data_IF_340142359517
#
_entry.id   IF_340142359517
#
_cell.length_a   1.000
_cell.length_b   1.000
_cell.length_c   1.000
_cell.angle_alpha   90.00
_cell.angle_beta   90.00
_cell.angle_gamma   90.00
#
_symmetry.space_group_name_H-M   'P 1'
#
loop_
_entity.id
_entity.type
_entity.pdbx_description
1 polymer ?
#
# COMPACT_ATOMS: atom_id res chain seq x y z
N UNK A 1 11.64 5.00 -3.81
CA UNK A 1 10.81 4.07 -3.56
C UNK A 1 9.61 3.94 -3.48
N UNK A 2 9.24 4.11 -1.75
CA UNK A 2 8.02 4.24 -1.29
C UNK A 2 7.51 5.13 -1.98
N UNK A 3 7.75 6.85 -1.73
CA UNK A 3 7.41 7.64 -2.31
C UNK A 3 6.86 7.49 -4.08
N UNK A 4 7.62 6.61 -4.73
CA UNK A 4 7.38 6.60 -5.94
C UNK A 4 6.45 5.52 -6.12
N UNK A 5 5.86 4.41 -5.19
CA UNK A 5 4.67 3.82 -5.12
C UNK A 5 3.78 4.25 -5.19
N UNK A 6 3.69 5.26 -4.04
CA UNK A 6 2.50 5.68 -3.32
C UNK A 6 1.83 7.46 -3.19
N UNK A 7 3.35 8.32 -3.62
CA UNK A 7 2.83 9.69 -4.48
C UNK A 7 3.05 9.40 -6.00
N UNK A 8 4.17 8.90 -6.21
CA UNK A 8 4.35 8.81 -7.93
C UNK A 8 5.14 10.06 -7.95
N UNK A 9 4.96 10.64 -9.24
CA UNK A 9 5.75 12.02 -9.83
C UNK A 9 5.51 13.11 -10.83
N UNK A 10 5.86 13.83 -10.86
CA UNK A 10 5.31 14.68 -12.02
C UNK A 10 3.45 15.37 -11.42
N UNK A 11 3.05 15.99 -12.60
CA UNK A 11 1.89 17.16 -12.16
C UNK A 11 0.78 16.63 -11.47
N UNK A 12 0.82 15.06 -11.64
CA UNK A 12 -0.47 14.02 -11.61
C UNK A 12 0.31 13.36 -10.22
N UNK A 13 0.90 14.02 -9.13
CA UNK A 13 1.70 13.13 -7.92
C UNK A 13 0.37 13.22 -6.95
N UNK A 14 0.43 12.02 -6.15
CA UNK A 14 -1.27 12.12 -5.57
C UNK A 14 -0.49 12.63 -4.07
N UNK A 15 -1.47 14.08 -3.99
CA UNK A 15 -0.87 14.88 -2.47
C UNK A 15 -1.74 14.21 -1.54
N UNK A 16 -3.14 14.04 -1.55
CA UNK A 16 -3.88 13.04 -0.24
C UNK A 16 -3.88 11.68 -0.68
N UNK A 17 -4.32 11.13 0.33
CA UNK A 17 -5.03 9.32 0.47
C UNK A 17 -6.18 9.44 1.22
N UNK A 18 -7.44 9.81 0.40
CA UNK A 18 -8.59 9.10 1.01
C UNK A 18 -9.08 7.70 1.24
N UNK A 19 -9.29 7.16 2.63
CA UNK A 19 -9.76 5.58 2.77
C UNK A 19 -11.12 5.47 2.99
N UNK A 20 -11.98 5.29 2.04
CA UNK A 20 -13.66 4.87 2.54
C UNK A 20 -13.49 3.49 2.76
N UNK A 21 -13.45 2.94 3.98
CA UNK A 21 -14.12 1.55 4.45
C UNK A 21 -15.60 1.77 4.56
N UNK A 22 -16.72 0.64 3.39
CA UNK A 22 -17.64 0.23 3.93
C UNK A 22 -18.27 -0.63 4.09
N UNK A 23 -18.70 -0.67 5.25
CA UNK A 23 -19.47 -2.32 5.48
C UNK A 23 -20.57 -2.26 5.83
N UNK A 24 -21.42 -3.32 5.48
CA UNK A 24 -22.92 -3.89 5.64
C UNK A 24 -24.00 -2.25 5.68
N UNK A 25 -23.16 -1.57 6.77
CA UNK A 25 -24.41 -0.61 7.71
C UNK A 25 -24.02 0.43 8.57
N UNK A 26 -22.34 0.25 7.51
CA UNK A 26 -21.34 1.55 8.10
C UNK A 26 -20.44 2.33 7.08
N UNK A 27 -20.49 3.43 7.00
CA UNK A 27 -18.82 3.94 6.46
C UNK A 27 -18.11 4.54 6.80
N UNK A 28 -16.76 4.55 7.10
CA UNK A 28 -15.90 5.60 7.73
C UNK A 28 -15.20 6.03 6.73
N UNK A 29 -14.83 6.99 6.79
CA UNK A 29 -13.49 7.37 5.60
C UNK A 29 -12.23 8.16 6.49
N UNK A 30 -11.07 8.67 6.35
CA UNK A 30 -10.01 9.18 6.36
C UNK A 30 -9.11 9.70 5.30
N UNK A 31 -8.97 10.82 5.43
CA UNK A 31 -8.40 11.81 4.28
C UNK A 31 -7.09 12.66 5.51
N UNK A 32 -5.71 11.77 4.24
CA UNK A 32 -4.45 12.11 4.99
C UNK A 32 -3.10 12.46 3.96
N UNK A 33 -2.77 13.71 4.00
CA UNK A 33 -1.42 13.97 3.54
C UNK A 33 -1.01 12.82 2.90
N UNK A 34 -0.28 13.09 2.07
CA UNK A 34 0.82 12.14 1.66
C UNK A 34 2.05 11.85 1.83
N UNK A 35 2.69 12.75 2.26
CA UNK A 35 4.02 12.75 3.23
C UNK A 35 3.45 11.92 4.35
N UNK A 36 2.70 12.36 4.81
CA UNK A 36 2.32 11.60 6.55
C UNK A 36 1.92 10.14 5.86
N UNK A 37 1.37 8.93 4.91
CA UNK A 37 0.96 7.84 4.13
C UNK A 37 2.44 7.35 3.81
N UNK A 38 3.12 8.11 3.30
CA UNK A 38 4.56 7.74 2.89
C UNK A 38 5.36 7.31 3.80
N UNK A 39 5.62 7.88 5.01
CA UNK A 39 6.55 8.27 6.40
C UNK A 39 5.37 7.02 7.27
N UNK A 40 4.24 6.88 7.46
CA UNK A 40 3.69 6.09 8.19
C UNK A 40 4.23 4.66 7.40
N UNK A 41 3.89 4.09 6.02
CA UNK A 41 3.65 2.97 5.50
C UNK A 41 5.41 2.37 4.81
N UNK A 42 6.20 3.69 5.20
CA UNK A 42 7.28 3.28 4.43
C UNK A 42 8.51 3.04 5.73
N UNK A 43 7.47 3.29 7.36
CA UNK A 43 8.62 3.19 8.15
C UNK A 43 8.59 1.59 8.87
N UNK A 44 9.50 1.34 9.64
CA UNK A 44 9.79 -0.60 9.91
C UNK A 44 11.11 -0.90 9.46
N UNK A 45 10.68 -2.56 9.79
CA UNK A 45 11.99 -3.21 9.49
C UNK A 45 11.85 -3.72 7.75
N UNK A 46 13.04 -3.91 7.47
CA UNK A 46 12.79 -4.66 5.73
C UNK A 46 12.60 -5.81 6.25
N UNK A 47 12.17 -7.07 5.97
CA UNK A 47 12.24 -8.13 6.49
C UNK A 47 11.98 -9.29 5.52
N UNK A 48 12.31 -10.40 5.41
CA UNK A 48 12.04 -11.66 4.48
C UNK A 48 10.42 -12.05 5.42
N UNK A 49 9.28 -12.44 4.78
CA UNK A 49 7.85 -12.73 5.61
C UNK A 49 8.88 -14.69 5.45
N UNK A 50 7.30 -15.14 6.35
CA UNK A 50 7.60 -16.72 6.64
C UNK A 50 7.31 -17.07 5.56
N UNK A 51 6.49 -16.44 4.44
CA UNK A 51 6.54 -16.78 3.41
C UNK A 51 7.01 -16.88 2.43
N UNK A 52 8.44 -16.13 2.77
CA UNK A 52 9.41 -15.34 1.62
C UNK A 52 9.06 -14.02 0.71
N UNK A 53 7.83 -14.11 1.29
CA UNK A 53 7.60 -12.13 0.49
C UNK A 53 8.46 -11.27 1.03
N UNK A 54 8.58 -10.17 0.21
CA UNK A 54 9.90 -9.22 1.81
C UNK A 54 8.62 -8.30 1.88
N UNK A 55 8.59 -7.73 3.02
CA UNK A 55 8.34 -6.79 3.96
C UNK A 55 9.23 -5.18 3.34
N UNK A 56 8.84 -4.08 3.68
CA UNK A 56 9.48 -3.33 3.61
C UNK A 56 8.53 -2.11 4.28
N UNK A 57 9.28 -1.93 5.87
CA UNK A 57 8.31 -1.34 6.82
C UNK A 57 6.78 -1.41 6.79
N UNK A 58 5.54 -1.05 6.27
CA UNK A 58 4.51 -1.75 6.33
C UNK A 58 3.63 -2.21 4.55
N UNK A 59 4.93 -1.96 3.94
CA UNK A 59 4.16 -2.53 2.27
C UNK A 59 4.89 -3.70 2.50
N UNK A 60 4.12 -4.79 1.78
CA UNK A 60 4.57 -5.78 1.16
C UNK A 60 4.57 -6.26 -0.16
N UNK A 61 6.01 -6.58 -0.51
CA UNK A 61 6.64 -7.03 -1.91
C UNK A 61 6.42 -8.43 -2.59
N UNK A 62 5.71 -8.65 -3.33
CA UNK A 62 5.29 -9.95 -3.54
C UNK A 62 5.45 -10.09 -5.04
N UNK A 63 5.40 -11.41 -5.58
CA UNK A 63 4.98 -11.69 -7.13
C UNK A 63 3.33 -11.45 -6.98
N UNK A 64 2.62 -11.20 -8.26
CA UNK A 64 1.28 -10.58 -7.84
C UNK A 64 0.49 -11.98 -7.89
N UNK A 65 1.41 -13.43 -8.60
CA UNK A 65 0.55 -14.48 -8.57
C UNK A 65 -1.00 -14.80 -8.63
N UNK A 66 -1.96 -15.55 -8.93
CA UNK A 66 -3.68 -15.17 -9.64
C UNK A 66 -3.23 -15.30 -11.08
N UNK A 67 -4.21 -14.25 -11.34
CA UNK A 67 -4.72 -13.62 -12.88
C UNK A 67 -4.75 -15.34 -13.87
N UNK A 68 -5.49 -16.02 -12.80
CA UNK A 68 -5.69 -17.09 -13.81
C UNK A 68 -4.29 -17.95 -14.58
N UNK A 69 -2.91 -17.56 -13.91
CA UNK A 69 -1.69 -18.29 -14.82
C UNK A 69 -1.17 -16.83 -15.40
N UNK A 70 -2.11 -15.96 -16.40
CA UNK A 70 -1.42 -15.06 -17.47
C UNK A 70 -0.42 -14.44 -17.02
N UNK A 71 0.84 -14.54 -18.07
CA UNK A 71 1.65 -13.72 -18.16
C UNK A 71 1.46 -12.51 -16.85
N UNK A 72 0.53 -11.80 -16.34
CA UNK A 72 0.81 -10.85 -15.92
C UNK A 72 0.97 -11.30 -13.57
N UNK A 73 0.60 -12.51 -14.35
CA UNK A 73 0.82 -13.00 -12.60
C UNK A 73 2.62 -13.14 -12.27
N UNK A 74 2.96 -13.07 -12.98
CA UNK A 74 4.62 -12.76 -12.82
C UNK A 74 5.20 -11.55 -12.83
N UNK A 75 4.78 -10.17 -12.73
CA UNK A 75 4.45 -8.96 -11.90
C UNK A 75 4.88 -9.09 -10.80
N UNK A 76 5.78 -8.16 -10.45
CA UNK A 76 6.50 -7.51 -8.80
C UNK A 76 4.79 -6.65 -8.46
N UNK A 77 4.06 -6.98 -7.46
CA UNK A 77 3.48 -6.60 -6.80
C UNK A 77 3.12 -6.17 -5.28
N UNK A 78 3.07 -4.64 -4.79
CA UNK A 78 2.96 -4.10 -3.92
C UNK A 78 1.43 -4.09 -2.65
N UNK A 79 1.77 -4.35 -2.06
CA UNK A 79 0.30 -4.38 -0.85
C UNK A 79 0.51 -3.42 0.02
N UNK A 80 -0.77 -2.49 0.90
CA UNK A 80 -0.40 -2.21 2.41
C UNK A 80 -1.66 -2.40 2.96
N UNK A 81 -1.76 -2.31 4.03
CA UNK A 81 -3.30 -2.03 4.31
C UNK A 81 -3.61 -1.06 4.88
N UNK A 82 -4.84 -0.08 3.88
CA UNK A 82 -5.20 1.00 3.93
C UNK A 82 -6.24 1.36 5.55
N UNK A 83 -6.60 0.81 5.72
CA UNK A 83 -7.36 0.60 7.39
C UNK A 83 -6.49 1.05 8.17
N UNK A 84 -5.29 0.54 8.48
CA UNK A 84 -4.18 1.12 9.13
C UNK A 84 -4.56 3.19 10.05
N UNK A 85 -4.94 3.63 8.30
CA UNK A 85 -4.92 4.76 8.49
C UNK A 85 -5.90 6.16 9.53
N UNK A 86 -7.07 5.07 10.35
CA UNK A 86 -8.24 5.10 11.18
C UNK A 86 -7.88 4.98 12.12
N UNK A 87 -6.58 4.35 12.60
CA UNK A 87 -6.17 4.22 14.01
C UNK A 87 -5.09 4.96 14.31
N UNK A 88 -4.43 6.24 13.39
CA UNK A 88 -3.29 7.17 13.29
C UNK A 88 -3.58 8.64 12.86
#
# INVERSE_FOLDING_TARGET
MVSDILKGRGKFSAEWMLVAQKVENSARWVLKPMNFCVNYFGNGKVEITKQGNIKIGRITMQRKGGDGGRKTAQMLQFKLNPAELFEV
#
